data_IF_159339511765
#
_entry.id   IF_159339511765
#
_cell.length_a   1.000
_cell.length_b   1.000
_cell.length_c   1.000
_cell.angle_alpha   90.00
_cell.angle_beta   90.00
_cell.angle_gamma   90.00
#
_symmetry.space_group_name_H-M   'P 1'
#
loop_
_entity.id
_entity.type
_entity.pdbx_description
1 polymer ?
#
# COMPACT_ATOMS: atom_id res chain seq x y z
N UNK A 1 2.49 -7.17 11.22
CA UNK A 1 1.92 -6.39 10.51
C UNK A 1 2.19 -4.96 10.73
N UNK A 2 2.26 -3.87 10.03
CA UNK A 2 2.28 -2.52 11.02
C UNK A 2 0.94 -2.24 10.15
N UNK A 3 -0.04 -1.22 10.71
CA UNK A 3 -1.25 -0.41 10.48
C UNK A 3 -0.89 1.21 9.90
N UNK A 4 -1.55 1.82 9.26
CA UNK A 4 -1.37 3.00 8.94
C UNK A 4 -2.43 3.64 9.15
N UNK A 5 -2.35 4.96 10.09
CA UNK A 5 -3.28 5.65 11.03
C UNK A 5 -3.58 6.59 9.73
N UNK A 6 -4.80 7.72 10.46
CA UNK A 6 -5.37 8.47 9.96
C UNK A 6 -5.86 9.63 10.51
N UNK A 7 -6.07 10.90 10.59
CA UNK A 7 -6.55 11.41 11.46
C UNK A 7 -7.48 12.73 10.97
N UNK A 8 -8.76 12.42 11.19
CA UNK A 8 -9.76 13.27 9.90
C UNK A 8 -10.86 14.27 11.31
N UNK A 9 -10.81 15.37 10.93
CA UNK A 9 -11.65 16.20 11.52
C UNK A 9 -13.04 15.63 11.69
N UNK A 10 -14.01 15.59 13.05
CA UNK A 10 -15.18 15.32 12.66
C UNK A 10 -16.55 16.39 13.14
N UNK A 11 -15.70 17.44 13.92
CA UNK A 11 -16.40 18.08 14.18
C UNK A 11 -16.07 19.91 13.61
N UNK A 12 -16.69 20.62 13.57
CA UNK A 12 -16.42 22.32 12.92
C UNK A 12 -17.00 23.17 13.81
N UNK A 13 -16.28 24.22 14.55
CA UNK A 13 -17.49 25.31 14.74
C UNK A 13 -18.08 26.38 13.91
N UNK A 14 -18.20 27.13 14.33
CA UNK A 14 -18.94 28.07 13.01
C UNK A 14 -18.56 28.83 12.21
N UNK A 15 -17.38 28.89 12.32
CA UNK A 15 -16.00 29.53 11.26
C UNK A 15 -15.31 28.89 10.73
N UNK A 16 -15.80 27.12 10.59
CA UNK A 16 -15.05 25.92 10.11
C UNK A 16 -13.66 25.43 10.69
N UNK A 17 -13.81 26.17 11.88
CA UNK A 17 -12.72 25.07 12.57
C UNK A 17 -12.75 24.10 13.50
N UNK A 18 -12.09 23.10 13.00
CA UNK A 18 -12.12 21.85 13.68
C UNK A 18 -11.93 21.66 14.95
N UNK A 19 -12.92 21.62 15.62
CA UNK A 19 -13.13 21.41 17.23
C UNK A 19 -12.52 19.82 17.48
N UNK A 20 -12.71 18.81 16.72
CA UNK A 20 -12.72 17.51 17.25
C UNK A 20 -11.78 16.71 16.20
N UNK A 21 -11.01 15.72 16.53
CA UNK A 21 -10.87 14.43 15.33
C UNK A 21 -10.73 13.33 15.99
N UNK A 22 -10.80 12.46 14.97
CA UNK A 22 -10.90 11.26 15.44
C UNK A 22 -9.72 10.36 14.40
N UNK A 23 -9.45 9.21 14.64
CA UNK A 23 -7.87 8.66 14.61
C UNK A 23 -8.94 6.77 14.01
N UNK A 24 -8.58 7.39 12.71
CA UNK A 24 -9.19 5.58 11.85
C UNK A 24 -7.90 4.64 11.91
N UNK A 25 -7.94 3.70 11.82
CA UNK A 25 -6.82 2.42 11.64
C UNK A 25 -7.10 1.90 10.18
N UNK A 26 -6.12 1.94 9.39
CA UNK A 26 -6.44 0.27 8.38
C UNK A 26 -6.36 -0.87 9.03
N UNK A 27 -7.60 -1.73 7.89
CA UNK A 27 -8.07 -3.39 8.59
C UNK A 27 -6.47 -3.93 8.47
N UNK A 28 -6.66 -4.94 9.15
CA UNK A 28 -5.87 -6.15 9.38
C UNK A 28 -5.29 -7.26 8.43
N UNK A 29 -6.10 -7.28 7.69
CA UNK A 29 -6.51 -7.78 6.24
C UNK A 29 -6.72 -6.91 4.88
N UNK A 30 -6.09 -6.78 4.09
CA UNK A 30 -5.94 -5.95 2.78
C UNK A 30 -6.04 -7.09 2.22
N UNK A 31 -7.17 -7.03 0.97
CA UNK A 31 -6.75 -7.91 -0.06
C UNK A 31 -5.79 -7.48 -1.18
N UNK A 32 -5.44 -9.17 -1.61
CA UNK A 32 -4.37 -9.10 -2.70
C UNK A 32 -4.90 -8.04 -4.01
N UNK A 33 -6.02 -7.56 -4.20
CA UNK A 33 -6.39 -6.77 -5.34
C UNK A 33 -6.40 -5.83 -5.21
N UNK A 34 -6.31 -5.50 -3.67
CA UNK A 34 -6.30 -3.75 -3.32
C UNK A 34 -4.82 -2.66 -3.08
N UNK A 35 -3.68 -4.16 -2.75
CA UNK A 35 -1.91 -3.66 -2.92
C UNK A 35 -1.92 -3.55 -4.81
N UNK A 36 -2.54 -4.72 -5.19
CA UNK A 36 -2.43 -4.53 -6.71
C UNK A 36 -2.70 -3.59 -7.21
N UNK A 37 -4.00 -3.10 -7.37
CA UNK A 37 -4.37 -1.67 -7.65
C UNK A 37 -3.37 -0.26 -7.00
N UNK A 38 -3.32 -0.32 -5.97
CA UNK A 38 -2.26 0.73 -5.40
C UNK A 38 -0.97 0.63 -5.89
N UNK A 39 -0.51 -0.50 -6.56
CA UNK A 39 0.84 -0.42 -7.04
C UNK A 39 0.91 0.02 -8.63
N UNK A 40 -0.30 -0.76 -9.50
CA UNK A 40 -0.94 0.06 -9.87
C UNK A 40 -0.94 1.23 -10.18
N UNK A 41 -1.80 1.82 -9.56
CA UNK A 41 -2.18 3.15 -9.65
C UNK A 41 -1.00 3.77 -9.46
N UNK A 42 -0.15 3.94 -8.22
CA UNK A 42 1.21 4.58 -8.06
C UNK A 42 2.61 4.09 -9.15
N UNK A 43 2.33 2.97 -9.90
CA UNK A 43 3.22 3.00 -11.38
C UNK A 43 2.63 4.09 -12.14
N UNK A 44 1.27 4.14 -12.66
CA UNK A 44 0.98 5.26 -13.73
C UNK A 44 0.83 7.02 -13.16
N UNK A 45 1.13 7.37 -12.05
CA UNK A 45 0.78 8.26 -11.26
C UNK A 45 2.15 9.70 -11.40
N UNK A 46 1.60 10.64 -11.51
CA UNK A 46 2.15 11.40 -12.47
C UNK A 46 2.80 12.33 -11.01
N UNK A 47 3.81 12.64 -11.56
CA UNK A 47 4.65 13.83 -10.37
C UNK A 47 3.17 15.34 -9.84
N UNK A 48 2.39 15.74 -10.41
CA UNK A 48 1.37 16.12 -9.91
C UNK A 48 0.03 16.00 -10.38
N UNK A 49 -0.83 14.98 -9.64
CA UNK A 49 -1.90 14.40 -9.64
C UNK A 49 -2.54 15.63 -10.19
N UNK A 50 -3.65 14.76 -11.02
CA UNK A 50 -4.89 16.09 -11.61
C UNK A 50 -6.03 15.37 -10.69
N UNK A 51 -7.25 15.72 -10.73
CA UNK A 51 -8.42 15.79 -10.23
C UNK A 51 -8.51 14.37 -10.28
N UNK A 52 -8.42 13.37 -11.43
CA UNK A 52 -9.03 12.09 -11.58
C UNK A 52 -7.85 11.28 -10.83
N UNK A 53 -6.74 11.47 -10.56
CA UNK A 53 -5.33 10.85 -9.95
C UNK A 53 -6.25 10.92 -8.44
N UNK A 54 -6.90 12.26 -7.87
CA UNK A 54 -6.85 12.42 -6.35
C UNK A 54 -8.30 11.98 -6.29
N UNK A 55 -8.81 11.69 -7.08
CA UNK A 55 -10.06 10.85 -6.77
C UNK A 55 -10.03 9.48 -6.84
N UNK A 56 -9.21 9.05 -7.36
CA UNK A 56 -8.36 7.26 -7.58
C UNK A 56 -7.71 6.77 -6.02
N UNK A 57 -6.87 8.43 -5.52
CA UNK A 57 -6.55 8.14 -4.68
C UNK A 57 -7.42 8.06 -3.13
N UNK A 58 -8.59 8.91 -3.21
CA UNK A 58 -9.55 8.86 -2.42
C UNK A 58 -10.62 7.49 -2.08
N UNK A 59 -10.75 7.20 -3.39
CA UNK A 59 -11.57 5.39 -3.59
C UNK A 59 -10.56 4.77 -2.61
N UNK A 60 -9.36 4.48 -3.09
CA UNK A 60 -8.76 3.73 -2.56
C UNK A 60 -7.99 3.46 -1.07
N UNK A 61 -8.16 5.09 -0.49
CA UNK A 61 -8.07 5.09 1.27
C UNK A 61 -9.39 4.95 1.52
N UNK A 62 -10.28 5.39 0.85
CA UNK A 62 -11.70 4.70 1.54
C UNK A 62 -12.27 3.07 1.92
N UNK A 63 -11.42 2.29 0.50
CA UNK A 63 -11.92 1.03 1.08
C UNK A 63 -10.65 0.58 1.88
N UNK A 64 -9.48 1.11 1.75
CA UNK A 64 -8.01 0.09 2.58
C UNK A 64 -8.45 0.41 4.15
N UNK A 65 -9.18 1.60 4.52
CA UNK A 65 -10.09 2.24 5.75
C UNK A 65 -11.29 1.23 5.89
N UNK A 66 -11.79 0.06 5.35
CA UNK A 66 -12.84 -0.55 5.40
C UNK A 66 -13.99 0.10 5.51
N UNK A 67 -13.84 1.22 4.49
CA UNK A 67 -15.22 2.15 4.74
C UNK A 67 -15.61 2.63 6.26
N UNK A 68 -14.35 3.14 7.19
CA UNK A 68 -14.85 3.56 8.54
C UNK A 68 -15.20 4.82 8.15
N UNK A 69 -15.01 5.72 7.32
CA UNK A 69 -15.46 6.97 7.08
C UNK A 69 -15.63 7.14 5.22
N UNK A 70 -16.54 8.18 5.15
CA UNK A 70 -17.55 8.07 3.50
C UNK A 70 -16.15 9.26 2.48
N UNK A 71 -15.99 8.80 1.35
CA UNK A 71 -15.29 10.50 0.41
C UNK A 71 -15.88 11.15 1.06
N UNK A 72 -16.64 11.94 1.26
CA UNK A 72 -17.04 13.61 2.29
C UNK A 72 -16.50 13.35 3.29
N UNK A 73 -16.27 12.80 3.88
CA UNK A 73 -15.97 12.84 5.55
C UNK A 73 -13.90 13.00 5.57
N UNK A 74 -13.69 12.30 4.61
CA UNK A 74 -12.13 11.90 4.13
C UNK A 74 -12.46 13.35 3.47
N UNK A 75 -12.22 14.28 3.03
CA UNK A 75 -12.24 15.38 2.11
C UNK A 75 -12.38 16.64 2.72
N UNK A 76 -13.64 16.42 3.51
CA UNK A 76 -13.87 17.67 4.11
C UNK A 76 -12.87 17.50 5.89
N UNK A 77 -12.56 16.38 6.02
CA UNK A 77 -11.58 15.89 7.69
C UNK A 77 -10.39 16.16 7.23
N UNK A 78 -9.97 16.15 6.55
CA UNK A 78 -8.38 16.60 5.99
C UNK A 78 -8.19 17.62 5.42
N UNK A 79 -6.94 18.65 6.91
CA UNK A 79 -6.51 19.72 6.33
C UNK A 79 -5.80 20.47 4.76
N UNK A 80 -6.63 21.15 3.91
CA UNK A 80 -6.28 21.26 2.32
C UNK A 80 -5.15 21.40 1.86
N UNK A 81 -3.83 22.12 2.76
CA UNK A 81 -2.91 21.97 2.79
C UNK A 81 -1.77 20.50 2.57
N UNK A 82 -2.07 19.89 3.16
CA UNK A 82 -1.59 18.64 3.41
C UNK A 82 -2.64 17.55 2.89
N UNK A 83 -3.81 17.31 2.16
CA UNK A 83 -4.49 16.47 1.99
C UNK A 83 -4.12 15.77 0.80
N UNK A 84 -3.13 16.03 -0.14
CA UNK A 84 -2.86 15.41 -1.60
C UNK A 84 -1.72 14.21 -0.95
N UNK A 85 -0.79 14.85 -0.18
CA UNK A 85 0.45 14.40 0.43
C UNK A 85 -0.06 13.33 1.66
N UNK A 86 -1.12 13.16 2.75
CA UNK A 86 -1.65 11.98 3.14
C UNK A 86 -2.32 11.20 2.38
N UNK A 87 -3.09 11.67 1.87
CA UNK A 87 -3.72 10.19 0.48
C UNK A 87 -2.33 9.70 -0.05
N UNK A 88 -1.65 10.48 -0.61
CA UNK A 88 -0.49 9.56 -1.45
C UNK A 88 0.71 8.84 0.07
N UNK A 89 0.24 9.33 0.81
CA UNK A 89 1.35 8.03 2.06
C UNK A 89 0.20 7.25 2.67
N UNK A 90 -1.36 7.02 2.41
CA UNK A 90 -1.86 5.83 2.96
C UNK A 90 -1.48 5.02 1.34
N UNK A 91 -1.57 5.15 0.45
CA UNK A 91 -1.42 4.70 -0.80
C UNK A 91 0.11 3.85 -0.66
N UNK A 92 0.79 4.96 -0.69
CA UNK A 92 2.20 4.30 -0.65
C UNK A 92 2.47 3.44 0.62
N UNK A 93 2.28 3.48 1.67
CA UNK A 93 1.72 2.37 2.82
C UNK A 93 1.16 1.30 2.30
N UNK A 94 0.20 1.09 1.61
CA UNK A 94 -0.86 -0.07 1.29
C UNK A 94 0.40 -0.72 -0.05
N UNK A 95 0.81 0.05 -1.17
CA UNK A 95 1.35 -0.74 -2.09
C UNK A 95 3.33 -1.29 -1.81
N UNK A 96 3.51 -0.43 -0.64
CA UNK A 96 4.97 -0.57 -0.09
C UNK A 96 5.17 -1.87 1.32
N UNK A 97 3.83 -1.46 2.02
CA UNK A 97 3.96 -1.93 3.70
C UNK A 97 4.95 -1.18 4.62
N UNK A 98 5.09 0.02 4.01
CA UNK A 98 6.14 1.26 4.77
C UNK A 98 5.48 2.57 4.80
N UNK A 99 5.53 2.55 6.14
CA UNK A 99 5.25 4.75 6.20
C UNK A 99 6.47 5.42 5.43
N UNK A 100 5.94 6.32 5.18
CA UNK A 100 6.85 7.42 4.39
C UNK A 100 7.96 8.65 5.94
N UNK A 101 7.00 8.63 6.73
CA UNK A 101 7.23 9.00 8.07
C UNK A 101 8.18 7.80 8.97
N UNK A 102 8.21 7.09 8.83
CA UNK A 102 9.26 5.88 9.39
C UNK A 102 10.86 6.29 8.86
N UNK A 103 11.77 7.03 9.78
CA UNK A 103 13.06 7.42 9.67
C UNK A 103 13.50 5.73 9.25
N UNK A 104 13.82 5.80 7.74
CA UNK A 104 14.60 4.51 7.41
C UNK A 104 15.95 4.49 7.79
N UNK A 105 16.03 3.38 9.18
CA UNK A 105 17.79 3.49 9.46
C UNK A 105 18.40 3.39 7.62
N UNK A 106 19.49 4.23 7.22
CA UNK A 106 19.97 3.60 6.14
C UNK A 106 20.59 1.97 6.56
N UNK A 107 19.55 0.87 5.92
CA UNK A 107 20.63 -0.23 5.44
C UNK A 107 20.54 -0.57 4.12
N UNK A 108 22.09 -0.90 4.17
CA UNK A 108 22.72 -0.09 2.74
C UNK A 108 21.97 -1.48 1.45
N UNK A 109 20.94 -1.96 2.08
CA UNK A 109 20.26 -3.10 0.69
C UNK A 109 19.30 -2.33 0.26
N UNK A 110 18.31 -1.03 0.66
CA UNK A 110 17.04 -0.82 0.01
C UNK A 110 17.36 -0.09 -1.14
N UNK A 111 17.34 -0.73 -2.73
CA UNK A 111 16.76 0.31 -3.59
C UNK A 111 16.23 1.29 -3.30
N UNK A 112 16.57 2.27 -3.11
CA UNK A 112 15.41 3.67 -3.39
C UNK A 112 14.37 3.36 -4.35
N UNK A 113 13.57 3.56 -4.13
CA UNK A 113 11.87 3.04 -4.74
C UNK A 113 11.71 4.15 -5.50
N UNK A 114 12.87 4.18 -7.31
CA UNK A 114 12.61 5.12 -8.12
C UNK A 114 10.97 4.80 -8.45
N UNK A 115 10.73 6.02 -9.61
CA UNK A 115 9.39 5.67 -10.72
C UNK A 115 9.53 4.07 -11.04
N UNK A 116 10.77 3.79 -11.36
CA UNK A 116 10.75 2.43 -12.21
C UNK A 116 10.90 1.38 -11.27
N UNK A 117 10.99 1.87 -9.71
CA UNK A 117 10.46 0.64 -8.56
C UNK A 117 9.33 -0.14 -8.79
N UNK A 118 8.46 0.65 -8.89
CA UNK A 118 6.67 0.64 -8.76
C UNK A 118 6.56 -0.47 -10.08
N UNK A 119 6.84 -0.12 -11.12
CA UNK A 119 6.62 -0.83 -12.70
C UNK A 119 6.67 -2.42 -12.28
N UNK A 120 8.40 -2.29 -11.73
CA UNK A 120 9.01 -3.57 -11.27
C UNK A 120 8.00 -4.53 -10.31
N UNK A 121 7.80 -3.54 -9.00
CA UNK A 121 7.14 -4.34 -8.16
C UNK A 121 5.80 -5.10 -8.84
N UNK A 122 5.03 -4.10 -9.38
CA UNK A 122 3.78 -4.46 -10.14
C UNK A 122 3.78 -5.80 -11.55
N UNK A 123 5.03 -5.81 -11.48
CA UNK A 123 5.01 -6.64 -12.71
C UNK A 123 5.36 -8.22 -12.14
N UNK A 124 6.71 -7.75 -10.50
CA UNK A 124 6.51 -9.04 -9.60
C UNK A 124 5.24 -9.26 -9.07
N UNK A 125 4.50 -8.76 -8.80
CA UNK A 125 2.73 -8.92 -8.34
C UNK A 125 1.73 -9.75 -9.00
N UNK A 126 2.40 -9.06 -10.31
CA UNK A 126 1.26 -9.95 -11.51
C UNK A 126 2.14 -11.33 -11.74
N UNK A 127 3.30 -11.36 -11.52
CA UNK A 127 4.00 -12.75 -11.81
C UNK A 127 3.52 -14.29 -10.71
N UNK A 128 3.28 -13.08 -9.52
CA UNK A 128 2.92 -14.24 -8.34
C UNK A 128 1.55 -14.62 -8.09
N UNK A 129 0.82 -13.47 -9.13
CA UNK A 129 -0.42 -13.78 -8.55
C UNK A 129 -0.98 -15.00 -10.17
N UNK A 130 0.07 -15.31 -11.00
CA UNK A 130 -0.26 -16.09 -12.17
C UNK A 130 0.29 -17.65 -12.17
N UNK A 131 1.95 -17.40 -11.23
CA UNK A 131 2.19 -18.78 -10.49
C UNK A 131 0.76 -19.23 -9.07
N UNK A 132 0.38 -18.21 -8.52
CA UNK A 132 -0.39 -19.12 -7.34
C UNK A 132 -1.90 -19.35 -8.13
N UNK A 133 -1.94 -19.16 -9.07
CA UNK A 133 -3.21 -19.38 -9.89
C UNK A 133 -2.94 -20.71 -10.84
N UNK A 134 -1.63 -20.88 -11.21
CA UNK A 134 -0.92 -22.35 -11.89
C UNK A 134 -0.78 -23.23 -10.69
N UNK A 135 -0.47 -23.04 -9.74
CA UNK A 135 0.54 -24.25 -9.08
C UNK A 135 -0.64 -24.46 -8.08
N UNK A 136 -1.36 -23.61 -7.37
CA UNK A 136 -2.52 -23.81 -6.31
C UNK A 136 -4.10 -24.23 -7.03
N UNK A 137 -3.91 -24.43 -8.31
CA UNK A 137 -5.27 -24.92 -9.09
C UNK A 137 -6.19 -23.83 -8.65
N UNK A 138 -6.16 -22.72 -8.09
CA UNK A 138 -7.21 -21.46 -7.72
C UNK A 138 -7.31 -20.82 -9.02
N UNK A 139 -8.91 -20.32 -9.00
CA UNK A 139 -9.03 -19.22 -9.55
C UNK A 139 -8.62 -18.10 -9.35
N UNK A 140 -8.24 -16.82 -10.31
CA UNK A 140 -7.49 -15.65 -10.50
C UNK A 140 -8.53 -14.99 -9.43
N UNK A 141 -9.87 -14.62 -9.28
CA UNK A 141 -10.39 -14.08 -8.16
C UNK A 141 -10.36 -14.80 -6.93
N UNK A 142 -10.38 -15.76 -6.87
CA UNK A 142 -9.51 -16.18 -5.52
C UNK A 142 -8.25 -15.97 -5.07
N UNK A 143 -7.38 -16.06 -5.44
CA UNK A 143 -6.05 -15.53 -5.34
C UNK A 143 -6.14 -14.08 -4.64
N UNK A 144 -7.18 -13.41 -5.94
CA UNK A 144 -7.05 -11.75 -5.38
C UNK A 144 -7.93 -11.58 -4.20
N UNK A 145 -8.70 -12.44 -3.82
CA UNK A 145 -9.07 -11.96 -2.23
C UNK A 145 -8.17 -12.71 -1.02
N UNK A 146 -7.29 -13.24 -1.26
CA UNK A 146 -5.88 -13.36 -0.47
C UNK A 146 -5.50 -12.15 0.70
N UNK A 147 -5.69 -12.84 1.91
CA UNK A 147 -5.04 -11.35 2.49
C UNK A 147 -3.70 -11.37 2.14
N UNK A 148 -3.05 -9.75 1.91
CA UNK A 148 -1.80 -10.10 1.13
C UNK A 148 -0.63 -10.31 2.32
N UNK A 149 -0.85 -10.05 3.50
CA UNK A 149 -0.06 -10.45 4.49
C UNK A 149 0.20 -12.09 4.32
N UNK A 150 -0.28 -13.12 3.84
CA UNK A 150 0.05 -14.42 3.56
C UNK A 150 0.54 -14.62 2.31
N UNK A 151 0.60 -13.67 1.44
CA UNK A 151 1.82 -13.97 0.00
C UNK A 151 2.74 -13.18 0.47
N UNK A 152 2.73 -12.09 1.23
CA UNK A 152 4.29 -11.50 1.74
C UNK A 152 5.01 -12.52 2.09
N UNK A 153 4.55 -13.49 3.40
CA UNK A 153 5.40 -14.25 3.96
C UNK A 153 5.57 -15.25 3.54
N UNK A 154 5.09 -15.84 2.71
CA UNK A 154 5.05 -16.30 1.42
C UNK A 154 6.61 -16.21 0.69
N UNK A 155 6.30 -15.09 -0.16
CA UNK A 155 7.75 -14.19 -0.81
C UNK A 155 8.72 -14.03 -0.18
N UNK A 156 8.51 -13.83 1.44
CA UNK A 156 9.62 -13.40 1.86
C UNK A 156 10.52 -14.70 2.62
N UNK A 157 9.90 -15.57 2.50
CA UNK A 157 10.46 -17.00 3.33
C UNK A 157 11.04 -17.37 1.87
N UNK A 158 10.85 -17.70 0.87
CA UNK A 158 11.30 -18.41 -0.88
C UNK A 158 12.40 -17.93 -1.01
N UNK A 159 12.69 -16.24 -0.25
CA UNK A 159 13.36 -15.21 -0.90
C UNK A 159 14.78 -15.36 0.17
N UNK A 160 14.73 -15.58 0.98
CA UNK A 160 15.57 -15.76 1.97
C UNK A 160 15.86 -17.70 2.05
N UNK A 161 14.90 -18.49 1.41
CA UNK A 161 15.72 -20.06 1.11
C UNK A 161 16.57 -19.87 -0.12
N UNK A 162 16.04 -18.95 -1.13
CA UNK A 162 16.82 -19.00 -2.19
C UNK A 162 18.46 -18.34 -2.04
N UNK A 163 18.34 -17.37 -1.27
CA UNK A 163 19.63 -16.68 -0.72
C UNK A 163 20.49 -17.68 0.07
N UNK A 164 20.29 -18.35 0.97
CA UNK A 164 21.12 -19.45 1.76
C UNK A 164 21.09 -20.01 0.70
N UNK A 165 20.71 -21.12 -0.19
CA UNK A 165 21.42 -21.99 -1.05
C UNK A 165 22.01 -21.46 -1.50
N UNK A 166 22.12 -19.91 -2.55
CA UNK A 166 23.23 -19.31 -3.22
C UNK A 166 24.48 -19.27 -2.75
N UNK A 167 24.43 -18.74 -1.18
CA UNK A 167 25.69 -18.91 0.14
C UNK A 167 26.18 -19.86 -0.06
N UNK A 168 25.72 -20.86 0.43
CA UNK A 168 26.03 -22.43 0.50
C UNK A 168 26.79 -23.09 -0.75
N UNK A 169 26.37 -23.13 -2.26
CA UNK A 169 26.94 -23.07 -3.48
C UNK A 169 28.18 -22.35 -3.61
N UNK A 170 28.37 -20.62 -3.11
CA UNK A 170 29.43 -20.44 -3.37
C UNK A 170 30.58 -20.40 -2.34
N UNK A 171 30.25 -21.30 -1.34
CA UNK A 171 31.12 -21.93 -0.34
C UNK A 171 31.44 -23.24 -0.53
N UNK A 172 31.44 -23.86 -1.57
CA UNK A 172 31.29 -25.43 -1.93
C UNK A 172 31.66 -25.78 -2.76
N UNK A 173 33.29 -24.90 -3.51
CA UNK A 173 33.84 -25.41 -4.16
C UNK A 173 35.60 -25.47 -3.53
#
# INVERSE_FOLDING_TARGET
MKHSKIELATEFNDEGIPTRYETFITRLSIPFSLVYECVSFLASLKDNPDNDELHVMIDIVVRVFDNQFTKNQLIDGLPSYSATHELYKQVVFIGSGQNLDDEVEPDDNVQSTSVNGWLDHKENLKRTIQKMVKDGEQSYNDVLEIPFYLVFDDLNTKAKAERKSSMLSAFGQ
#
